data_IF_837774086273
#
_entry.id   IF_837774086273
#
_cell.length_a   1.000
_cell.length_b   1.000
_cell.length_c   1.000
_cell.angle_alpha   90.00
_cell.angle_beta   90.00
_cell.angle_gamma   90.00
#
_symmetry.space_group_name_H-M   'P 1'
#
loop_
_entity.id
_entity.type
_entity.pdbx_description
1 polymer ?
#
# COMPACT_ATOMS: atom_id res chain seq x y z
N UNK A 1 -13.92 12.15 -7.25
CA UNK A 1 -12.80 11.27 -7.35
C UNK A 1 -13.62 9.82 -6.52
N UNK A 2 -12.88 9.04 -7.25
CA UNK A 2 -12.73 7.81 -6.89
C UNK A 2 -12.23 7.45 -5.70
N UNK A 3 -12.95 6.75 -4.98
CA UNK A 3 -12.16 6.36 -3.23
C UNK A 3 -12.36 4.32 -3.21
N UNK A 4 -11.25 3.93 -2.94
CA UNK A 4 -11.74 2.47 -2.31
C UNK A 4 -12.50 2.55 -1.18
N UNK A 5 -13.49 1.65 -1.35
CA UNK A 5 -14.60 1.34 -0.25
C UNK A 5 -14.47 -0.34 -0.31
N UNK A 6 -15.08 -0.89 1.15
CA UNK A 6 -15.35 -2.00 1.74
C UNK A 6 -15.43 -3.33 0.77
N UNK A 7 -16.58 -2.85 -0.38
CA UNK A 7 -17.12 -3.71 -1.77
C UNK A 7 -16.62 -3.23 -2.76
N UNK A 8 -16.03 -2.17 -2.65
CA UNK A 8 -15.80 -1.73 -4.13
C UNK A 8 -15.44 -0.51 -4.61
N UNK A 9 -15.38 0.23 -5.51
CA UNK A 9 -14.86 2.03 -5.73
C UNK A 9 -16.22 2.66 -5.94
N UNK A 10 -16.10 4.08 -5.12
CA UNK A 10 -17.45 4.67 -4.50
C UNK A 10 -17.04 6.10 -5.19
N UNK A 11 -17.88 6.52 -6.37
CA UNK A 11 -17.52 7.63 -6.99
C UNK A 11 -18.13 8.63 -6.16
N UNK A 12 -17.30 9.90 -5.51
CA UNK A 12 -17.63 11.28 -4.68
C UNK A 12 -17.43 12.26 -5.62
N UNK A 13 -18.33 13.39 -5.29
CA UNK A 13 -18.37 14.66 -6.38
C UNK A 13 -17.81 15.23 -4.71
N UNK A 14 -16.54 16.02 -4.78
CA UNK A 14 -16.23 17.36 -3.66
C UNK A 14 -16.07 18.88 -4.26
N UNK A 15 -16.22 19.63 -3.76
CA UNK A 15 -16.48 21.12 -3.68
C UNK A 15 -14.69 21.44 -3.83
N UNK A 16 -14.42 22.58 -4.70
CA UNK A 16 -13.23 23.24 -4.24
C UNK A 16 -12.92 24.39 -3.84
N UNK A 17 -12.00 24.41 -2.95
CA UNK A 17 -10.45 23.75 -2.98
C UNK A 17 -10.75 22.55 -2.34
N UNK A 18 -10.05 21.36 -3.08
CA UNK A 18 -10.34 20.24 -2.11
C UNK A 18 -8.87 19.35 -2.02
N UNK A 19 -8.56 18.82 -0.86
CA UNK A 19 -7.31 17.82 -0.99
C UNK A 19 -7.60 16.36 -1.33
N UNK A 20 -6.61 15.71 -1.97
CA UNK A 20 -6.86 14.52 -2.47
C UNK A 20 -5.90 13.19 -2.63
N UNK A 21 -5.77 12.79 -2.02
CA UNK A 21 -4.59 11.43 -1.46
C UNK A 21 -4.86 10.69 -2.72
N UNK A 22 -3.77 10.11 -3.51
CA UNK A 22 -4.00 9.00 -4.65
C UNK A 22 -2.30 7.56 -3.86
N UNK A 23 -3.54 7.28 -4.02
CA UNK A 23 -3.05 5.63 -4.08
C UNK A 23 -2.73 4.98 -5.32
N UNK A 24 -1.58 4.02 -4.65
CA UNK A 24 -0.24 3.79 -5.83
C UNK A 24 -1.48 2.81 -7.59
N UNK A 25 -2.81 2.53 -6.63
CA UNK A 25 -3.95 2.42 -7.68
C UNK A 25 -2.94 1.30 -8.90
N UNK A 26 -3.96 1.26 -10.15
CA UNK A 26 -3.30 0.30 -11.21
C UNK A 26 -3.08 1.15 -12.52
N UNK A 27 -2.77 2.49 -12.13
CA UNK A 27 -2.04 3.35 -13.20
C UNK A 27 -0.59 3.02 -13.34
N UNK A 28 0.37 3.10 -14.46
CA UNK A 28 1.53 3.20 -14.78
C UNK A 28 1.95 4.14 -14.83
N UNK A 29 3.04 5.01 -13.76
CA UNK A 29 3.62 6.24 -14.24
C UNK A 29 4.34 6.28 -15.52
N UNK A 30 4.30 7.15 -16.50
CA UNK A 30 4.77 7.28 -17.26
C UNK A 30 6.12 7.24 -17.15
N UNK A 31 7.49 6.62 -18.51
CA UNK A 31 8.64 7.04 -18.62
C UNK A 31 9.44 8.27 -18.44
N UNK A 32 10.32 8.96 -17.84
CA UNK A 32 10.73 10.01 -18.24
C UNK A 32 11.31 10.29 -19.15
N UNK A 33 11.47 11.13 -19.76
CA UNK A 33 12.43 11.38 -21.44
C UNK A 33 13.62 12.00 -21.11
N UNK A 34 14.41 11.79 -22.11
CA UNK A 34 15.80 12.89 -21.84
C UNK A 34 15.64 14.09 -21.33
N UNK A 35 14.98 14.57 -22.63
CA UNK A 35 14.51 16.35 -22.14
C UNK A 35 14.24 16.48 -20.77
N UNK A 36 13.19 16.11 -20.19
CA UNK A 36 12.68 16.39 -19.09
C UNK A 36 13.48 15.83 -17.86
N UNK A 37 14.44 14.90 -18.02
CA UNK A 37 14.93 14.67 -17.51
C UNK A 37 16.45 16.08 -16.97
N UNK A 38 16.81 16.64 -18.01
CA UNK A 38 17.30 17.93 -18.19
C UNK A 38 16.80 18.63 -17.93
N UNK A 39 15.17 19.24 -18.34
CA UNK A 39 14.74 20.06 -18.17
C UNK A 39 14.83 20.58 -16.25
N UNK A 40 13.96 18.78 -15.34
CA UNK A 40 13.90 19.13 -14.56
C UNK A 40 15.49 19.44 -13.70
N UNK A 41 16.38 18.87 -13.87
CA UNK A 41 17.75 18.85 -13.29
C UNK A 41 18.14 20.53 -13.15
N UNK A 42 17.80 21.71 -14.26
CA UNK A 42 18.14 22.86 -14.12
C UNK A 42 16.61 23.93 -13.54
N UNK A 43 15.85 23.33 -13.23
CA UNK A 43 14.67 24.04 -12.08
C UNK A 43 15.31 24.44 -11.24
N UNK A 44 14.70 25.37 -10.29
CA UNK A 44 15.34 26.11 -8.82
C UNK A 44 14.79 25.75 -8.16
N UNK A 45 14.58 24.90 -7.18
CA UNK A 45 14.14 23.97 -5.73
C UNK A 45 13.91 24.80 -4.60
N UNK A 46 13.08 25.70 -4.67
CA UNK A 46 12.93 26.60 -3.57
C UNK A 46 12.56 25.77 -1.88
N UNK A 47 13.67 25.90 -1.25
CA UNK A 47 13.73 25.15 -0.17
C UNK A 47 13.05 26.18 0.87
N UNK A 48 12.08 26.06 1.62
CA UNK A 48 11.72 26.72 2.89
C UNK A 48 12.08 26.20 4.31
N UNK A 49 12.55 26.81 4.84
CA UNK A 49 12.37 26.20 6.74
C UNK A 49 11.36 26.50 7.24
N UNK A 50 10.72 25.49 7.81
CA UNK A 50 9.48 25.47 8.70
C UNK A 50 9.72 24.71 10.27
N UNK A 51 9.68 25.46 11.25
CA UNK A 51 9.70 24.64 12.38
C UNK A 51 8.37 23.72 13.15
N UNK A 52 8.49 22.86 12.85
CA UNK A 52 7.13 21.95 12.74
C UNK A 52 6.87 22.09 14.25
N UNK A 53 5.01 21.74 14.45
CA UNK A 53 5.09 21.60 15.97
C UNK A 53 5.77 20.21 16.88
N UNK A 54 5.79 20.19 17.73
CA UNK A 54 5.90 19.09 19.26
C UNK A 54 4.68 17.82 18.59
N UNK A 55 5.38 16.72 17.98
CA UNK A 55 4.93 15.47 17.90
C UNK A 55 4.28 15.22 19.11
N UNK A 56 2.64 15.11 19.22
CA UNK A 56 1.95 14.23 20.12
C UNK A 56 2.60 12.27 20.27
N UNK A 57 2.92 12.15 19.41
CA UNK A 57 3.29 10.62 18.79
C UNK A 57 4.93 10.17 19.54
N UNK A 58 5.60 8.89 20.08
CA UNK A 58 6.57 8.68 20.69
C UNK A 58 6.46 7.20 19.79
N UNK A 59 7.81 6.59 19.20
CA UNK A 59 8.25 5.50 18.98
C UNK A 59 8.98 5.01 20.16
N UNK A 60 7.70 4.09 20.78
CA UNK A 60 8.65 3.14 21.68
C UNK A 60 9.16 1.64 21.90
N UNK A 61 9.29 1.13 20.24
CA UNK A 61 9.70 0.09 20.19
C UNK A 61 9.20 0.04 18.49
N UNK A 62 10.25 -0.43 17.64
CA UNK A 62 9.90 -1.24 16.48
C UNK A 62 10.54 -2.56 16.30
N UNK A 63 10.09 -3.53 16.09
CA UNK A 63 10.41 -4.95 15.20
C UNK A 63 9.94 -5.67 14.25
N UNK A 64 10.59 -6.08 12.99
CA UNK A 64 10.23 -6.92 12.11
C UNK A 64 9.31 -8.01 12.88
N UNK A 65 8.14 -8.28 11.87
CA UNK A 65 7.57 -9.41 12.16
C UNK A 65 7.80 -10.93 12.04
N UNK A 66 7.17 -11.68 13.11
CA UNK A 66 8.20 -12.84 13.02
C UNK A 66 8.01 -13.85 11.84
N UNK A 67 9.38 -14.79 11.70
CA UNK A 67 9.47 -15.42 10.38
C UNK A 67 8.60 -16.13 9.94
N UNK A 68 7.40 -16.34 8.88
CA UNK A 68 6.82 -17.66 8.12
C UNK A 68 7.36 -18.37 8.69
N UNK A 69 6.19 -19.65 9.55
CA UNK A 69 6.97 -21.26 9.70
C UNK A 69 6.86 -21.62 8.31
N UNK A 70 7.53 -22.74 8.36
CA UNK A 70 7.65 -23.56 7.18
C UNK A 70 6.24 -24.63 6.40
N UNK A 71 6.06 -24.01 5.27
CA UNK A 71 5.13 -24.43 4.67
C UNK A 71 4.96 -26.09 4.99
N UNK A 72 3.56 -26.70 5.37
CA UNK A 72 3.11 -27.83 5.11
C UNK A 72 2.82 -28.12 3.36
N UNK A 73 3.67 -29.42 2.80
CA UNK A 73 3.01 -30.17 1.30
C UNK A 73 2.45 -32.02 1.96
N UNK A 74 1.28 -31.88 0.95
CA UNK A 74 0.56 -32.83 1.33
C UNK A 74 0.23 -33.57 -0.32
N UNK A 75 0.56 -35.05 -0.12
CA UNK A 75 -0.05 -35.67 -1.27
C UNK A 75 -1.13 -36.72 -1.86
N UNK A 76 -1.30 -36.89 -2.41
CA UNK A 76 -2.24 -37.86 -2.99
C UNK A 76 -4.23 -37.06 -2.25
N UNK A 77 -5.01 -37.82 -3.14
CA UNK A 77 -6.82 -37.02 -2.83
C UNK A 77 -7.13 -37.40 -1.62
N UNK A 78 -7.05 -38.43 -0.55
CA UNK A 78 -6.72 -38.60 0.69
C UNK A 78 -6.41 -37.17 1.46
N UNK A 79 -5.77 -36.49 1.42
CA UNK A 79 -5.15 -35.76 2.09
C UNK A 79 -6.28 -34.52 2.04
N UNK A 80 -7.10 -34.12 0.98
CA UNK A 80 -7.82 -33.20 0.26
C UNK A 80 -8.93 -32.70 1.71
N UNK A 81 -9.66 -33.38 2.69
CA UNK A 81 -10.29 -33.34 3.72
C UNK A 81 -9.05 -32.36 4.82
N UNK A 82 -7.94 -33.10 4.79
CA UNK A 82 -7.08 -31.95 6.08
C UNK A 82 -6.95 -31.01 5.54
N UNK A 83 -6.32 -30.36 4.26
CA UNK A 83 -6.20 -29.43 3.52
C UNK A 83 -7.29 -28.47 3.65
N UNK A 84 -8.78 -28.53 3.57
CA UNK A 84 -9.70 -28.40 3.02
C UNK A 84 -9.87 -27.72 4.59
N UNK A 85 -9.75 -28.21 6.03
CA UNK A 85 -9.50 -27.99 7.37
C UNK A 85 -8.31 -26.79 7.47
N UNK A 86 -7.07 -26.76 7.45
CA UNK A 86 -6.62 -25.88 7.60
C UNK A 86 -6.28 -24.91 6.65
N UNK A 87 -6.96 -24.74 5.72
CA UNK A 87 -7.60 -23.60 4.77
C UNK A 87 -8.68 -22.26 5.63
N UNK A 88 -9.24 -22.94 6.45
CA UNK A 88 -10.57 -22.58 7.04
C UNK A 88 -9.83 -21.68 8.33
N UNK A 89 -9.27 -22.91 8.99
CA UNK A 89 -9.13 -22.76 10.39
C UNK A 89 -8.09 -21.90 10.33
N UNK A 90 -6.68 -22.10 9.87
CA UNK A 90 -5.16 -21.81 10.45
C UNK A 90 -5.28 -20.61 9.39
N UNK A 91 -5.65 -20.59 8.01
CA UNK A 91 -5.24 -19.52 7.08
C UNK A 91 -6.51 -18.52 6.59
N UNK A 92 -7.80 -18.73 7.06
CA UNK A 92 -8.62 -18.19 7.16
C UNK A 92 -9.22 -17.41 5.43
N UNK A 93 -8.90 -18.78 4.63
CA UNK A 93 -9.04 -18.06 3.35
C UNK A 93 -10.40 -18.69 2.35
N UNK A 94 -11.06 -19.24 2.93
CA UNK A 94 -12.05 -20.20 3.24
C UNK A 94 -13.46 -19.40 4.22
#
# INVERSE_FOLDING_TARGET
VTMPSGGGNAKVSVPLPAVISCDKGGFKVRKPNVKGIMQAKRASVDVHSIEAPASTVSIVSHALPPAKPAGKSYEGGAAAAEVAKLLRDEANIL
#
